data_IF_599111793625
#
_entry.id   IF_599111793625
#
_cell.length_a   1.000
_cell.length_b   1.000
_cell.length_c   1.000
_cell.angle_alpha   90.00
_cell.angle_beta   90.00
_cell.angle_gamma   90.00
#
_symmetry.space_group_name_H-M   'P 1'
#
loop_
_entity.id
_entity.type
_entity.pdbx_description
1 polymer ?
#
# COMPACT_ATOMS: atom_id res chain seq x y z
N UNK A 1 -17.97 -8.11 -2.87
CA UNK A 1 -16.73 -8.83 -2.41
C UNK A 1 -15.37 -8.60 -3.51
N UNK A 2 -14.59 -7.78 -3.08
CA UNK A 2 -13.65 -6.81 -3.54
C UNK A 2 -12.31 -7.80 -5.04
N UNK A 3 -12.60 -9.20 -3.82
CA UNK A 3 -11.57 -10.09 -4.01
C UNK A 3 -11.91 -10.60 -5.39
N UNK A 4 -12.84 -10.37 -6.40
CA UNK A 4 -12.98 -10.99 -7.63
C UNK A 4 -12.40 -9.85 -8.59
N UNK A 5 -12.12 -8.94 -8.26
CA UNK A 5 -11.50 -8.03 -9.61
C UNK A 5 -10.10 -8.28 -9.61
N UNK A 6 -9.45 -9.38 -8.80
CA UNK A 6 -8.11 -10.11 -8.79
C UNK A 6 -8.31 -10.51 -10.40
N UNK A 7 -9.55 -11.16 -10.75
CA UNK A 7 -9.65 -12.02 -11.88
C UNK A 7 -9.58 -11.07 -13.13
N UNK A 8 -9.65 -9.69 -13.35
CA UNK A 8 -9.40 -8.66 -14.46
C UNK A 8 -7.97 -8.57 -14.38
N UNK A 9 -6.83 -8.54 -13.35
CA UNK A 9 -5.68 -8.85 -14.12
C UNK A 9 -4.91 -9.99 -14.54
N UNK A 10 -5.41 -11.16 -13.58
CA UNK A 10 -4.44 -12.14 -13.86
C UNK A 10 -5.30 -13.07 -15.09
N UNK A 11 -6.71 -12.84 -15.43
CA UNK A 11 -7.05 -13.64 -17.08
C UNK A 11 -6.19 -12.82 -17.60
N UNK A 12 -5.93 -12.02 -18.01
CA UNK A 12 -5.50 -10.80 -19.02
C UNK A 12 -4.15 -10.48 -18.81
N UNK A 13 -3.51 -11.68 -18.24
CA UNK A 13 -1.76 -11.64 -18.12
C UNK A 13 -1.18 -10.30 -17.54
N UNK A 14 -2.11 -9.49 -16.76
CA UNK A 14 -1.36 -7.78 -17.04
C UNK A 14 -0.37 -7.76 -15.81
N UNK A 15 -0.55 -8.76 -14.86
CA UNK A 15 0.11 -8.86 -14.12
C UNK A 15 0.25 -10.62 -13.42
N UNK A 16 1.68 -10.97 -13.08
CA UNK A 16 1.85 -12.25 -12.61
C UNK A 16 2.16 -12.23 -11.62
N UNK A 17 1.00 -12.53 -10.18
CA UNK A 17 1.49 -12.46 -8.61
C UNK A 17 2.74 -13.73 -8.54
N UNK A 18 3.65 -13.89 -8.55
CA UNK A 18 4.66 -14.60 -8.63
C UNK A 18 5.42 -15.07 -6.81
N UNK A 19 4.99 -13.58 -6.23
CA UNK A 19 5.65 -13.84 -4.92
C UNK A 19 5.26 -12.35 -4.11
N UNK A 20 4.46 -12.74 -2.74
CA UNK A 20 4.50 -11.27 -1.78
C UNK A 20 5.41 -11.20 -1.47
N UNK A 21 5.62 -9.32 -1.76
CA UNK A 21 7.32 -8.79 -0.93
C UNK A 21 6.28 -8.20 0.15
N UNK A 22 6.44 -8.09 1.51
CA UNK A 22 6.29 -7.29 1.88
C UNK A 22 7.03 -6.40 2.32
N UNK A 23 7.16 -5.04 2.62
CA UNK A 23 7.94 -4.10 2.98
C UNK A 23 7.84 -4.03 4.70
N UNK A 24 8.98 -3.91 5.66
CA UNK A 24 9.30 -3.37 6.46
C UNK A 24 9.15 -1.92 6.68
N UNK A 25 8.48 -1.37 7.09
CA UNK A 25 8.08 -0.14 7.40
C UNK A 25 8.09 -0.08 9.44
N UNK A 26 8.65 1.33 9.65
CA UNK A 26 8.79 1.95 11.03
C UNK A 26 8.49 3.69 11.17
N UNK A 27 7.18 4.02 11.84
CA UNK A 27 6.98 4.98 12.18
C UNK A 27 7.21 5.44 13.56
N UNK A 28 7.29 7.08 14.22
CA UNK A 28 6.83 7.39 15.36
C UNK A 28 5.81 7.29 15.26
N UNK A 29 5.63 7.08 17.07
CA UNK A 29 4.43 6.25 17.79
C UNK A 29 3.33 7.53 17.70
N UNK A 30 3.75 9.12 17.25
CA UNK A 30 3.30 10.07 17.70
C UNK A 30 2.93 10.86 15.66
N UNK A 31 3.32 10.33 15.07
CA UNK A 31 2.96 9.97 13.63
C UNK A 31 2.00 9.70 13.04
N UNK A 32 0.99 10.92 12.91
CA UNK A 32 -0.07 10.26 11.73
C UNK A 32 -0.02 10.24 10.28
N UNK A 33 0.46 9.23 10.05
CA UNK A 33 0.48 8.74 8.36
C UNK A 33 -0.54 7.97 7.33
N UNK A 34 -0.77 8.33 6.27
CA UNK A 34 -1.62 7.13 5.56
C UNK A 34 -0.97 6.81 4.68
N UNK A 35 -0.98 5.46 4.96
CA UNK A 35 0.19 4.13 4.07
C UNK A 35 -0.84 3.71 3.34
N UNK A 36 -0.62 4.06 2.03
CA UNK A 36 -1.17 3.19 0.88
C UNK A 36 -0.04 2.08 0.21
N UNK A 37 -1.31 1.19 0.01
CA UNK A 37 -0.77 -0.68 -0.35
C UNK A 37 -0.18 -0.28 -1.80
N UNK A 38 -0.72 1.03 -2.47
CA UNK A 38 -0.38 1.38 -4.18
C UNK A 38 0.78 1.94 -4.53
N UNK A 39 1.54 2.70 -3.63
CA UNK A 39 2.49 3.45 -3.86
C UNK A 39 3.39 3.52 -2.77
N UNK A 40 4.60 3.90 -2.73
CA UNK A 40 5.64 4.46 -2.44
C UNK A 40 5.14 4.99 -0.37
N UNK A 41 5.63 4.35 0.04
CA UNK A 41 4.95 5.09 2.07
C UNK A 41 5.11 6.28 2.19
N UNK A 42 5.53 7.47 1.33
CA UNK A 42 5.65 8.43 1.82
C UNK A 42 4.93 9.70 0.55
N UNK A 43 4.06 8.46 -0.52
CA UNK A 43 3.18 9.37 -1.11
C UNK A 43 2.30 10.42 -0.84
N UNK A 44 1.80 10.73 0.47
CA UNK A 44 1.11 11.65 0.87
C UNK A 44 1.87 12.78 2.48
N UNK A 45 3.18 12.79 1.88
CA UNK A 45 3.78 13.67 3.07
C UNK A 45 3.47 15.04 3.31
N UNK A 46 3.09 15.60 2.80
CA UNK A 46 2.29 16.96 2.92
C UNK A 46 0.90 17.12 3.52
N UNK A 47 0.22 15.65 4.37
CA UNK A 47 -1.03 15.43 4.70
C UNK A 47 -0.51 15.15 6.46
N UNK A 48 0.90 14.57 6.30
CA UNK A 48 1.46 14.16 7.81
C UNK A 48 1.51 15.07 8.76
N UNK A 49 0.62 14.47 10.03
CA UNK A 49 0.96 15.73 11.33
C UNK A 49 1.38 14.79 12.47
N UNK A 50 1.77 15.33 13.57
CA UNK A 50 2.04 14.99 14.60
C UNK A 50 0.79 15.11 15.70
N UNK A 51 0.79 13.47 16.22
CA UNK A 51 -0.45 13.95 17.14
C UNK A 51 -0.04 13.97 18.67
N UNK A 52 -0.81 14.98 19.17
CA UNK A 52 -0.44 16.10 20.09
C UNK A 52 -1.38 15.55 21.45
#
# INVERSE_FOLDING_TARGET
>A
MLIRLNELVVNNYVVIPLVMRPSAVAAASDLVAEISGWDNNTWDLANWYRDT
#
